data_IF_943786945697
#
_entry.id   IF_943786945697
#
_cell.length_a   1.000
_cell.length_b   1.000
_cell.length_c   1.000
_cell.angle_alpha   90.00
_cell.angle_beta   90.00
_cell.angle_gamma   90.00
#
_symmetry.space_group_name_H-M   'P 1'
#
loop_
_entity.id
_entity.type
_entity.pdbx_description
1 polymer ?
#
# COMPACT_ATOMS: atom_id res chain seq x y z
N UNK A 1 1.16 -41.82 44.07
CA UNK A 1 -0.24 -41.31 43.41
C UNK A 1 -0.13 -40.01 43.67
N UNK A 2 0.60 -38.99 44.10
CA UNK A 2 0.72 -37.51 44.26
C UNK A 2 1.34 -37.10 42.81
N UNK A 3 2.22 -37.48 42.04
CA UNK A 3 3.06 -37.62 41.36
C UNK A 3 2.60 -37.13 39.96
N UNK A 4 1.56 -38.45 39.45
CA UNK A 4 0.34 -38.51 38.69
C UNK A 4 -0.57 -37.13 38.80
N UNK A 5 -1.10 -36.79 39.86
CA UNK A 5 -2.17 -35.95 40.05
C UNK A 5 -1.39 -34.33 39.93
N UNK A 6 -0.28 -34.77 40.21
CA UNK A 6 0.71 -33.25 39.88
C UNK A 6 1.19 -32.68 37.98
N UNK A 7 1.67 -34.03 37.65
CA UNK A 7 1.61 -34.08 36.22
C UNK A 7 0.44 -33.98 35.44
N UNK A 8 -0.93 -34.33 36.12
CA UNK A 8 -2.30 -34.03 35.40
C UNK A 8 -2.61 -32.67 35.84
N UNK A 9 -2.44 -31.91 36.54
CA UNK A 9 -2.44 -30.25 37.09
C UNK A 9 -1.75 -29.40 36.40
N UNK A 10 -0.69 -29.90 35.78
CA UNK A 10 0.85 -29.16 35.05
C UNK A 10 -0.02 -28.95 33.30
N UNK A 11 -0.42 -30.62 33.03
CA UNK A 11 -1.05 -30.30 31.69
C UNK A 11 -1.92 -29.61 31.21
N UNK A 12 -3.27 -29.73 32.48
CA UNK A 12 -4.37 -28.80 32.49
C UNK A 12 -3.61 -27.41 32.25
N UNK A 13 -3.12 -26.86 33.23
CA UNK A 13 -2.44 -25.90 33.84
C UNK A 13 -1.65 -25.26 31.84
N UNK A 14 -0.73 -26.18 31.10
CA UNK A 14 -0.47 -26.16 29.86
C UNK A 14 -1.78 -25.70 28.58
N UNK A 15 -2.24 -26.58 28.85
CA UNK A 15 -3.99 -26.11 27.71
C UNK A 15 -4.23 -25.23 28.35
N UNK A 16 -4.51 -24.91 29.48
CA UNK A 16 -5.35 -23.47 29.39
C UNK A 16 -4.36 -21.89 29.38
N UNK A 17 -3.36 -22.34 29.35
CA UNK A 17 -2.20 -20.86 29.10
C UNK A 17 -2.23 -20.91 27.45
N UNK A 18 -2.63 -21.76 26.76
CA UNK A 18 -2.46 -22.57 25.27
C UNK A 18 -4.05 -21.71 24.61
N UNK A 19 -4.50 -21.33 24.88
CA UNK A 19 -6.07 -21.00 24.42
C UNK A 19 -5.71 -19.35 25.14
N UNK A 20 -5.63 -18.97 26.27
CA UNK A 20 -5.25 -17.44 26.61
C UNK A 20 -4.20 -16.92 25.05
N UNK A 21 -2.94 -17.64 25.24
CA UNK A 21 -1.80 -17.01 24.50
C UNK A 21 -2.32 -17.42 22.98
N UNK A 22 -3.01 -18.36 22.35
CA UNK A 22 -3.48 -18.26 21.30
C UNK A 22 -4.46 -17.31 20.80
N UNK A 23 -5.77 -16.99 21.82
CA UNK A 23 -6.34 -15.82 21.59
C UNK A 23 -6.02 -14.72 21.51
N UNK A 24 -4.70 -13.89 22.33
CA UNK A 24 -4.27 -12.67 22.31
C UNK A 24 -3.66 -12.65 21.41
N UNK A 25 -2.55 -14.04 20.76
CA UNK A 25 -1.85 -13.56 19.37
C UNK A 25 -2.45 -13.86 18.20
N UNK A 26 -3.77 -14.17 18.21
CA UNK A 26 -4.67 -14.50 16.95
C UNK A 26 -5.38 -12.86 16.99
N UNK A 27 -5.88 -12.33 17.87
CA UNK A 27 -6.40 -10.57 18.10
C UNK A 27 -4.91 -9.87 17.78
N UNK A 28 -3.85 -9.90 18.12
CA UNK A 28 -2.44 -9.34 17.75
C UNK A 28 -2.18 -9.50 15.96
N UNK A 29 -2.19 -10.58 15.34
CA UNK A 29 -2.20 -10.99 14.27
C UNK A 29 -3.25 -10.92 13.19
N UNK A 30 -4.55 -10.91 13.53
CA UNK A 30 -5.84 -10.47 12.88
C UNK A 30 -6.06 -9.03 12.72
N UNK A 31 -5.09 -8.32 13.81
CA UNK A 31 -5.34 -6.66 13.40
C UNK A 31 -4.29 -6.29 12.32
N UNK A 32 -2.59 -6.66 12.81
CA UNK A 32 -1.64 -6.96 11.67
C UNK A 32 -1.87 -6.94 10.26
N UNK A 33 -2.56 -8.29 9.89
CA UNK A 33 -3.32 -8.71 8.60
C UNK A 33 -4.24 -7.62 7.94
N UNK A 34 -5.39 -6.90 8.67
CA UNK A 34 -6.25 -6.01 8.51
C UNK A 34 -5.62 -5.01 8.18
N UNK A 35 -4.28 -4.65 8.49
CA UNK A 35 -3.48 -3.32 8.21
C UNK A 35 -2.93 -3.52 7.10
N UNK A 36 -2.20 -4.76 6.68
CA UNK A 36 -1.89 -5.31 5.67
C UNK A 36 -2.63 -5.37 4.33
N UNK A 37 -4.07 -5.60 4.20
CA UNK A 37 -4.89 -6.13 3.51
C UNK A 37 -5.42 -4.32 3.39
N UNK A 38 -5.34 -3.21 3.93
CA UNK A 38 -4.92 -1.97 3.69
C UNK A 38 -3.98 -1.90 2.87
N UNK A 39 -2.74 -1.92 2.91
CA UNK A 39 -1.67 -1.69 2.05
C UNK A 39 -2.01 -1.86 1.02
N UNK A 40 -2.15 -3.40 1.08
CA UNK A 40 -2.28 -4.06 -0.36
C UNK A 40 -3.75 -3.72 -1.55
N UNK A 41 -4.90 -3.18 -0.80
CA UNK A 41 -5.75 -2.48 -1.09
C UNK A 41 -5.31 -1.39 -2.23
N UNK A 42 -4.65 -0.60 -1.69
CA UNK A 42 -4.01 0.90 -2.00
C UNK A 42 -3.36 1.00 -2.78
N UNK A 43 -2.50 -0.53 -2.75
CA UNK A 43 -1.00 -0.90 -3.52
C UNK A 43 -1.98 -1.31 -5.14
N UNK A 44 -2.90 -2.00 -5.19
CA UNK A 44 -3.82 -2.32 -6.10
C UNK A 44 -4.34 -1.42 -6.91
N UNK A 45 -5.51 -0.47 -5.78
CA UNK A 45 -5.61 1.24 -6.66
C UNK A 45 -4.80 1.47 -7.64
N UNK A 46 -3.56 1.94 -7.11
CA UNK A 46 -2.69 3.01 -7.73
C UNK A 46 -1.98 2.35 -9.04
N UNK A 47 -1.77 0.77 -8.35
CA UNK A 47 -1.47 0.22 -9.70
C UNK A 47 -2.69 0.22 -11.38
N UNK A 48 -3.63 0.21 -10.96
CA UNK A 48 -4.65 0.11 -11.73
C UNK A 48 -4.85 1.50 -12.56
N UNK A 49 -4.90 2.70 -11.65
CA UNK A 49 -5.09 4.06 -12.03
C UNK A 49 -3.61 4.33 -12.76
N UNK A 50 -2.73 3.68 -12.56
CA UNK A 50 -1.36 4.32 -12.75
C UNK A 50 -1.06 4.92 -14.26
N UNK A 51 -1.55 3.59 -15.14
CA UNK A 51 -1.57 4.06 -16.33
C UNK A 51 -2.31 4.87 -16.76
N UNK A 52 -3.59 5.21 -16.57
CA UNK A 52 -4.38 6.13 -16.62
C UNK A 52 -4.20 7.35 -16.55
N UNK A 53 -3.98 7.56 -15.36
CA UNK A 53 -3.29 8.61 -14.41
C UNK A 53 -1.80 9.31 -15.32
N UNK A 54 -1.07 8.09 -15.97
CA UNK A 54 0.18 8.98 -17.00
C UNK A 54 0.02 9.52 -18.12
N UNK A 55 -1.46 8.65 -18.88
CA UNK A 55 -1.76 9.08 -20.32
C UNK A 55 -2.52 10.46 -19.96
N UNK A 56 -3.66 10.72 -19.13
CA UNK A 56 -4.44 12.04 -18.54
C UNK A 56 -3.20 13.03 -18.65
N UNK A 57 -1.89 12.65 -17.93
CA UNK A 57 -1.16 13.72 -17.66
C UNK A 57 -0.18 14.15 -18.97
N UNK A 58 -0.06 13.46 -19.67
CA UNK A 58 0.34 12.92 -20.90
C UNK A 58 -0.28 13.98 -22.15
N UNK A 59 -1.71 13.87 -21.96
CA UNK A 59 -2.53 14.26 -22.62
C UNK A 59 -2.81 16.15 -22.50
N UNK A 60 -2.86 16.02 -21.08
CA UNK A 60 -2.82 17.40 -20.19
C UNK A 60 -1.49 18.40 -21.16
N UNK A 61 -0.49 18.01 -20.53
CA UNK A 61 1.19 18.48 -20.55
C UNK A 61 1.36 18.72 -22.45
N UNK A 62 0.03 17.81 -23.02
CA UNK A 62 0.63 17.76 -24.54
C UNK A 62 1.99 17.58 -25.22
N UNK A 63 2.16 16.11 -24.28
CA UNK A 63 3.74 15.48 -24.49
C UNK A 63 3.44 13.86 -25.13
N UNK A 64 3.45 13.96 -26.56
CA UNK A 64 3.89 12.71 -27.33
C UNK A 64 4.85 12.09 -27.86
N UNK A 65 5.03 11.35 -27.24
CA UNK A 65 6.68 10.80 -27.20
C UNK A 65 6.66 9.74 -28.49
N UNK A 66 7.49 9.86 -29.58
CA UNK A 66 7.93 8.45 -30.44
C UNK A 66 8.20 7.98 -29.90
N UNK A 67 7.77 6.20 -29.06
CA UNK A 67 8.22 5.55 -28.62
C UNK A 67 8.58 4.31 -29.78
N UNK A 68 9.52 4.00 -30.08
CA UNK A 68 10.16 3.34 -31.25
C UNK A 68 10.47 2.04 -30.22
N UNK A 69 10.13 0.63 -30.22
CA UNK A 69 10.64 -0.55 -29.74
C UNK A 69 11.99 -0.45 -29.27
N UNK A 70 12.65 -0.24 -30.38
CA UNK A 70 14.65 -0.44 -30.52
C UNK A 70 14.98 0.75 -29.41
N UNK A 71 15.05 0.55 -28.46
CA UNK A 71 15.48 1.52 -26.97
C UNK A 71 16.38 1.35 -25.66
N UNK A 72 17.45 2.09 -26.39
CA UNK A 72 18.52 2.21 -24.88
C UNK A 72 17.55 2.47 -23.79
N UNK A 73 18.05 2.24 -22.59
CA UNK A 73 17.38 2.55 -21.23
C UNK A 73 17.71 4.20 -21.30
N UNK A 74 18.77 4.31 -21.38
CA UNK A 74 19.19 6.26 -21.79
C UNK A 74 18.06 6.93 -22.33
N UNK A 75 17.54 6.31 -23.42
CA UNK A 75 16.38 7.01 -24.29
C UNK A 75 14.97 7.21 -23.32
N UNK A 76 14.57 6.41 -22.49
CA UNK A 76 13.76 6.21 -21.54
C UNK A 76 13.75 7.42 -20.88
N UNK A 77 15.01 7.06 -19.78
CA UNK A 77 15.16 8.28 -18.83
C UNK A 77 15.21 9.71 -19.79
N UNK A 78 15.99 9.93 -20.92
CA UNK A 78 15.43 11.37 -21.67
C UNK A 78 14.28 11.69 -22.28
N UNK A 79 13.11 10.64 -22.40
CA UNK A 79 11.94 10.67 -22.37
C UNK A 79 11.11 11.24 -21.09
N UNK A 80 11.27 10.72 -20.39
CA UNK A 80 11.16 10.93 -18.92
C UNK A 80 11.24 12.37 -18.56
N UNK A 81 12.62 12.79 -18.60
CA UNK A 81 13.20 14.17 -18.11
C UNK A 81 12.60 14.77 -18.95
N UNK A 82 12.66 14.92 -20.49
CA UNK A 82 11.43 16.28 -21.21
C UNK A 82 10.45 16.34 -20.54
N UNK A 83 9.55 14.80 -20.41
CA UNK A 83 8.25 15.02 -20.14
C UNK A 83 8.53 15.41 -18.75
N UNK A 84 8.62 15.21 -17.86
CA UNK A 84 9.42 16.02 -16.16
C UNK A 84 9.65 17.33 -16.55
N UNK A 85 10.61 18.02 -17.30
CA UNK A 85 10.15 19.29 -17.18
C UNK A 85 9.24 20.51 -17.57
N UNK A 86 8.54 19.70 -19.32
CA UNK A 86 7.53 19.99 -19.70
C UNK A 86 5.96 19.98 -18.85
N UNK A 87 6.30 19.10 -17.95
CA UNK A 87 5.10 18.91 -16.32
C UNK A 87 5.19 20.27 -15.64
N UNK A 88 6.51 20.09 -15.29
CA UNK A 88 7.11 21.47 -14.39
C UNK A 88 7.06 22.07 -14.83
N UNK A 89 7.58 23.18 -15.81
CA UNK A 89 7.93 24.30 -16.11
C UNK A 89 6.79 24.69 -17.30
N UNK A 90 6.28 24.11 -17.88
CA UNK A 90 5.43 24.64 -18.87
C UNK A 90 3.80 24.68 -18.43
N UNK A 91 3.50 23.38 -17.61
CA UNK A 91 2.07 23.13 -17.46
C UNK A 91 2.23 22.66 -15.81
N UNK A 92 2.47 23.44 -14.87
CA UNK A 92 2.37 23.12 -13.53
C UNK A 92 0.84 22.82 -13.11
N UNK A 93 -0.07 23.25 -14.09
CA UNK A 93 -1.59 22.98 -13.34
C UNK A 93 -2.17 21.67 -13.55
N UNK A 94 -1.28 20.83 -14.33
CA UNK A 94 -0.98 19.50 -15.06
C UNK A 94 -1.31 18.96 -13.73
N UNK A 95 0.29 18.68 -13.44
CA UNK A 95 0.61 18.10 -11.87
C UNK A 95 -0.08 18.04 -10.70
N UNK A 96 -0.51 19.96 -10.26
CA UNK A 96 -1.37 19.88 -9.36
C UNK A 96 -2.91 19.28 -9.36
N UNK A 97 -3.61 19.21 -10.45
CA UNK A 97 -4.46 18.09 -11.04
C UNK A 97 -4.46 16.54 -10.92
N UNK A 98 -3.29 16.16 -11.01
CA UNK A 98 -3.05 14.85 -11.39
C UNK A 98 -2.47 14.11 -9.54
N UNK A 99 -1.78 15.15 -8.70
CA UNK A 99 -1.72 15.09 -7.54
C UNK A 99 -3.01 15.21 -6.58
N UNK A 100 -3.80 15.90 -7.22
CA UNK A 100 -5.57 16.30 -6.52
C UNK A 100 -5.82 14.86 -6.50
N UNK A 101 -6.15 14.72 -7.79
CA UNK A 101 -6.97 13.06 -8.26
C UNK A 101 -6.24 12.08 -7.15
N UNK A 102 -4.86 12.14 -7.25
CA UNK A 102 -4.02 11.03 -6.46
C UNK A 102 -4.27 11.03 -5.15
N UNK A 103 -4.54 12.19 -4.35
CA UNK A 103 -4.93 12.33 -2.86
C UNK A 103 -6.44 12.30 -2.67
N UNK A 104 -7.00 12.28 -3.37
CA UNK A 104 -8.52 11.97 -3.53
C UNK A 104 -8.72 10.34 -3.50
N UNK A 105 -7.90 9.65 -4.11
CA UNK A 105 -7.94 8.26 -4.18
C UNK A 105 -7.34 7.78 -2.78
N UNK A 106 -6.26 8.35 -2.07
CA UNK A 106 -5.59 7.79 -1.21
C UNK A 106 -6.68 8.34 -0.02
N UNK A 107 -6.97 9.29 0.03
CA UNK A 107 -7.56 9.55 1.18
C UNK A 107 -8.80 8.68 2.01
N UNK A 108 -9.44 7.79 1.65
CA UNK A 108 -10.18 6.98 2.25
C UNK A 108 -9.39 5.69 2.66
N UNK A 109 -8.32 5.48 2.10
CA UNK A 109 -7.41 4.07 2.77
C UNK A 109 -6.84 4.99 3.87
N UNK A 110 -6.26 6.41 3.76
CA UNK A 110 -5.71 6.82 5.34
C UNK A 110 -7.07 6.54 6.37
N UNK A 111 -8.16 7.14 6.25
CA UNK A 111 -9.10 7.22 6.73
C UNK A 111 -9.74 5.63 7.54
N UNK A 112 -9.30 4.53 6.29
CA UNK A 112 -9.10 2.63 6.76
C UNK A 112 -8.29 2.87 8.12
N UNK A 113 -7.01 2.95 7.32
CA UNK A 113 -5.52 2.75 8.10
C UNK A 113 -5.94 3.57 9.99
N UNK A 114 -6.39 4.52 9.80
CA UNK A 114 -7.03 5.19 11.15
C UNK A 114 -7.87 4.76 11.88
N UNK A 115 -8.99 4.80 11.25
CA UNK A 115 -9.86 3.46 11.74
C UNK A 115 -9.57 1.97 12.33
N UNK A 116 -8.22 1.35 11.79
CA UNK A 116 -8.14 0.21 12.11
C UNK A 116 -6.74 0.70 13.02
N UNK A 117 -6.40 1.63 13.60
CA UNK A 117 -5.51 2.33 14.97
C UNK A 117 -4.12 1.18 13.97
N UNK A 118 -3.31 1.10 12.60
CA UNK A 118 -2.90 0.63 12.36
C UNK A 118 -1.31 0.69 12.43
N UNK A 119 -1.25 2.50 13.33
CA UNK A 119 0.22 3.16 13.51
C UNK A 119 -0.10 3.37 15.28
N UNK A 120 -1.28 3.18 15.98
CA UNK A 120 -0.61 2.93 17.74
C UNK A 120 -0.26 1.75 17.86
N UNK A 121 0.91 1.77 18.41
CA UNK A 121 1.67 0.85 19.05
C UNK A 121 0.63 0.62 20.65
#
# INVERSE_FOLDING_TARGET
>A
MHLIKIAFLLSFLALSQKSQVQGAISSELDHHLRCLEVVTDAGALMIENSITAIKLLAECVGYQPKLTLNGSVLRFIRLAHQFAKKAIYDRPECLVQTFTTAVGLIRPIIAKFDSLRCFDD
#
